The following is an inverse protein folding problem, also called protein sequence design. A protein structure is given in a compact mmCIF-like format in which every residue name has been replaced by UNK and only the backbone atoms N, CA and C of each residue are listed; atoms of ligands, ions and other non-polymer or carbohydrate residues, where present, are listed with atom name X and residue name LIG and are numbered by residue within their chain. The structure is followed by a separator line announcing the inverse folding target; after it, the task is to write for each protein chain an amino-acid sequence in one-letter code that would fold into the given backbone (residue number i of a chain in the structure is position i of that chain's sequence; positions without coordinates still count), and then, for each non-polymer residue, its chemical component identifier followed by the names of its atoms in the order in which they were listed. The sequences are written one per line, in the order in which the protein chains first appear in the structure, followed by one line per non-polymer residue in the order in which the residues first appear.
data_IF_996415656273
#
_entry.id   IF_996415656273
#
_cell.length_a   1.000
_cell.length_b   1.000
_cell.length_c   1.000
_cell.angle_alpha   90.00
_cell.angle_beta   90.00
_cell.angle_gamma   90.00
#
_symmetry.space_group_name_H-M   'P 1'
#
loop_
_entity.id
_entity.type
_entity.pdbx_description
1 polymer ?
#
# COMPACT_ATOMS: atom_id res chain seq x y z
N UNK A 1 6.36 -12.53 7.09
CA UNK A 1 5.52 -12.15 5.97
C UNK A 1 4.42 -11.22 6.08
N UNK A 2 4.89 -9.75 5.20
CA UNK A 2 4.20 -8.78 5.75
C UNK A 2 2.67 -8.93 4.72
N UNK A 3 1.51 -8.36 5.55
CA UNK A 3 -0.22 -7.78 4.42
C UNK A 3 -0.18 -6.77 4.24
N UNK A 4 -0.55 -6.69 2.78
CA UNK A 4 -1.41 -5.21 1.89
C UNK A 4 -2.78 -5.77 1.79
N UNK A 5 -3.70 -5.04 2.52
CA UNK A 5 -4.78 -4.66 2.46
C UNK A 5 -5.24 -3.58 1.60
N UNK A 6 -5.79 -3.93 0.37
CA UNK A 6 -6.17 -2.53 -0.78
C UNK A 6 -7.86 -2.84 -0.51
N UNK A 7 -8.31 -1.64 -0.13
CA UNK A 7 -9.68 -1.36 -0.51
C UNK A 7 -10.19 -0.44 -1.18
N UNK A 8 -11.08 -0.34 -2.64
CA UNK A 8 -11.13 0.60 -3.12
C UNK A 8 -12.60 0.58 -3.60
N UNK A 9 -13.21 1.74 -3.70
CA UNK A 9 -14.87 1.91 -4.03
C UNK A 9 -14.96 3.18 -4.66
N UNK A 10 -16.09 3.30 -5.67
CA UNK A 10 -16.30 4.66 -6.12
C UNK A 10 -17.78 5.17 -5.55
N UNK A 11 -17.12 7.01 -5.74
CA UNK A 11 -18.18 7.72 -5.36
C UNK A 11 -18.51 8.58 -6.25
N UNK A 12 -19.76 8.46 -6.69
CA UNK A 12 -20.53 8.85 -8.20
C UNK A 12 -20.57 10.23 -8.06
N UNK A 13 -20.60 10.90 -7.05
CA UNK A 13 -20.94 12.39 -7.30
C UNK A 13 -19.58 13.21 -7.19
N UNK A 14 -18.60 12.32 -7.39
CA UNK A 14 -16.99 13.52 -6.86
C UNK A 14 -16.36 12.86 -8.18
N UNK A 15 -15.41 13.75 -8.97
CA UNK A 15 -15.00 13.49 -9.67
C UNK A 15 -12.97 13.70 -9.23
N UNK A 16 -11.82 13.01 -9.35
CA UNK A 16 -12.69 11.33 -10.23
C UNK A 16 -13.44 10.80 -8.97
N UNK A 17 -14.15 9.34 -9.58
CA UNK A 17 -14.67 9.01 -8.86
C UNK A 17 -13.98 7.78 -7.28
N UNK A 18 -13.12 7.37 -8.67
CA UNK A 18 -12.45 6.50 -7.96
C UNK A 18 -11.59 6.76 -6.57
N UNK A 19 -11.65 6.44 -5.59
CA UNK A 19 -11.10 5.66 -4.46
C UNK A 19 -10.44 4.65 -3.96
N UNK A 20 -9.26 4.46 -3.55
CA UNK A 20 -8.58 4.03 -2.43
C UNK A 20 -7.95 3.92 -1.06
N UNK A 21 -8.16 2.85 -0.64
CA UNK A 21 -7.31 3.08 1.25
C UNK A 21 -6.36 1.59 1.05
N UNK A 22 -5.48 1.89 1.25
CA UNK A 22 -4.33 0.72 1.38
C UNK A 22 -4.06 1.12 2.76
N UNK A 23 -3.70 -0.28 3.48
CA UNK A 23 -3.21 -0.72 4.55
C UNK A 23 -2.33 -1.98 4.70
N UNK A 24 -0.81 -1.41 4.99
CA UNK A 24 0.35 -2.47 4.45
C UNK A 24 1.15 -2.66 5.85
N UNK A 25 1.68 -3.94 6.04
CA UNK A 25 3.49 -3.93 6.88
C UNK A 25 3.64 -5.26 6.42
N UNK A 26 5.41 -4.77 6.43
CA UNK A 26 6.36 -5.35 6.24
C UNK A 26 6.91 -6.86 7.05
N UNK A 27 6.47 -6.44 8.10
CA UNK A 27 6.78 -7.65 9.14
C UNK A 27 5.41 -7.79 10.31
N UNK A 28 4.53 -8.75 10.15
CA UNK A 28 3.99 -9.21 11.28
C UNK A 28 4.00 -8.44 12.91
N UNK A 29 5.19 -7.75 13.01
CA UNK A 29 5.37 -6.98 14.23
C UNK A 29 5.31 -5.21 13.71
N UNK A 30 5.44 -5.36 12.88
CA UNK A 30 5.82 -3.60 12.09
C UNK A 30 4.08 -3.06 12.40
N UNK A 31 4.70 -1.45 12.93
CA UNK A 31 3.21 -0.94 12.77
C UNK A 31 2.49 -0.47 10.95
N UNK A 32 1.59 -1.07 10.98
CA UNK A 32 0.85 -0.96 9.38
C UNK A 32 0.89 0.43 8.90
N UNK A 33 1.13 0.85 7.70
CA UNK A 33 1.24 2.15 7.49
C UNK A 33 -0.66 1.99 6.73
N UNK A 34 -1.11 3.14 6.48
CA UNK A 34 -1.75 3.55 5.90
C UNK A 34 -2.00 4.75 4.95
N UNK A 35 -2.52 4.43 3.42
CA UNK A 35 -2.73 5.62 2.20
C UNK A 35 -3.92 5.23 2.21
N UNK A 36 -3.88 6.81 1.76
CA UNK A 36 -5.13 7.16 0.95
C UNK A 36 -5.08 7.40 -0.72
N UNK A 37 -5.45 7.53 -1.80
CA UNK A 37 -5.63 7.93 -2.82
C UNK A 37 -6.26 7.88 -4.02
N UNK A 38 -6.93 9.13 -5.03
CA UNK A 38 -7.73 8.43 -5.73
C UNK A 38 -7.16 8.65 -6.95
N UNK A 39 -6.28 8.10 -7.32
CA UNK A 39 -5.49 7.76 -8.57
C UNK A 39 -5.39 6.30 -8.64
N UNK A 40 -5.52 5.59 -9.40
CA UNK A 40 -5.72 4.19 -9.83
C UNK A 40 -3.92 3.86 -10.37
N UNK A 41 -3.11 4.66 -10.55
CA UNK A 41 -2.00 4.36 -10.81
C UNK A 41 -0.94 4.77 -9.75
N UNK A 42 -1.59 5.10 -8.50
CA UNK A 42 -0.66 5.32 -7.45
C UNK A 42 -1.18 3.72 -6.55
N UNK A 43 -2.46 3.50 -7.13
CA UNK A 43 -1.98 1.91 -6.46
C UNK A 43 -1.52 0.94 -6.61
N UNK A 44 -1.39 1.13 -7.79
CA UNK A 44 -0.27 0.33 -8.59
C UNK A 44 1.20 0.54 -8.44
N UNK A 45 1.52 1.48 -8.48
CA UNK A 45 2.94 1.62 -7.94
C UNK A 45 3.06 1.69 -6.34
N UNK A 46 1.91 1.36 -5.50
CA UNK A 46 1.93 1.24 -3.84
C UNK A 46 2.03 -0.42 -3.80
N UNK A 47 1.81 -1.03 -5.05
CA UNK A 47 1.70 -2.28 -4.98
C UNK A 47 3.40 -2.93 -5.23
N UNK A 48 3.55 -2.17 -6.53
CA UNK A 48 5.16 -2.39 -7.03
C UNK A 48 6.09 -2.32 -6.31
N UNK A 49 5.90 -1.12 -5.14
CA UNK A 49 7.13 -0.92 -4.11
C UNK A 49 6.81 -1.85 -3.02
N UNK A 50 5.33 -2.05 -2.56
CA UNK A 50 5.34 -3.15 -1.67
C UNK A 50 6.14 -5.09 -1.91
N UNK A 51 5.71 -5.07 -2.78
CA UNK A 51 6.51 -6.46 -3.60
C UNK A 51 7.93 -6.31 -4.00
N UNK A 52 8.75 -4.99 -3.83
CA UNK A 52 10.21 -5.53 -4.39
C UNK A 52 10.75 -5.65 -3.03
N UNK A 53 11.59 -6.66 -3.03
CA UNK A 53 12.59 -7.22 -1.81
C UNK A 53 13.10 -6.12 -1.34
N UNK A 54 12.73 -5.98 0.22
CA UNK A 54 13.31 -4.74 1.61
C UNK A 54 14.77 -5.67 1.50
N UNK A 55 15.88 -5.49 0.54
CA UNK A 55 17.14 -5.87 0.67
C UNK A 55 17.83 -5.56 2.06
N UNK A 56 18.09 -6.36 2.72
CA UNK A 56 18.07 -6.71 4.30
C UNK A 56 19.24 -5.29 4.38
N UNK A 57 18.84 -4.97 5.53
CA UNK A 57 19.48 -4.48 6.69
C UNK A 57 20.72 -5.53 6.87
N UNK A 58 22.34 -5.07 5.92
CA UNK A 58 23.00 -5.71 6.40
C UNK A 58 23.40 -6.08 7.72
N UNK A 59 23.11 -7.87 8.61
CA UNK A 59 23.48 -7.76 10.24
C UNK A 59 24.65 -7.64 10.47
N UNK A 60 25.24 -6.80 10.31
CA UNK A 60 27.16 -6.17 11.12
C UNK A 60 27.19 -7.51 12.62
N UNK A 61 27.58 -8.19 12.24
CA UNK A 61 28.03 -9.07 13.14
C UNK A 61 29.67 -7.91 14.41
#
# INVERSE_FOLDING_TARGET
MGTMVIRTWTEPDHSPGFRARMTYSHSPTAEPKTMYTVDPDEVLDAVRRWLLPHTGTPHQA
#
